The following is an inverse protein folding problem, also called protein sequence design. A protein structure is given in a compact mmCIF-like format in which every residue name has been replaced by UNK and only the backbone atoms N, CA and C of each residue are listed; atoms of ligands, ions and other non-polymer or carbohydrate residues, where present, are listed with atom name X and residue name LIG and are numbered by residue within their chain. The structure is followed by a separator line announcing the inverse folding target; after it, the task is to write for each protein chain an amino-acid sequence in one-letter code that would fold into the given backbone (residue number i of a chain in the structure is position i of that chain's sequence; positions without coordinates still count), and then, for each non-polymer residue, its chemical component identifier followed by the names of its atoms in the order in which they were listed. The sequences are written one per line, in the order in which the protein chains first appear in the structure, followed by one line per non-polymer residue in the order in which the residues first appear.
data_IF_574930064781
#
_entry.id   IF_574930064781
#
_cell.length_a   1.000
_cell.length_b   1.000
_cell.length_c   1.000
_cell.angle_alpha   90.00
_cell.angle_beta   90.00
_cell.angle_gamma   90.00
#
_symmetry.space_group_name_H-M   'P 1'
#
loop_
_entity.id
_entity.type
_entity.pdbx_description
1 polymer ?
#
# COMPACT_ATOMS: atom_id res chain seq x y z
N UNK A 1 34.38 -9.05 -41.39
CA UNK A 1 35.17 -10.41 -40.45
C UNK A 1 34.36 -11.44 -39.85
N UNK A 2 34.75 -12.30 -40.64
CA UNK A 2 33.88 -13.47 -40.38
C UNK A 2 34.86 -14.28 -39.24
N UNK A 3 33.97 -14.52 -37.79
CA UNK A 3 34.81 -14.44 -37.15
C UNK A 3 35.44 -16.38 -37.14
N UNK A 4 36.72 -17.15 -36.83
CA UNK A 4 37.43 -17.74 -37.08
C UNK A 4 36.59 -18.73 -36.42
N UNK A 5 36.47 -20.43 -36.87
CA UNK A 5 35.19 -21.49 -36.17
C UNK A 5 36.25 -21.55 -34.92
N UNK A 6 37.51 -21.36 -34.25
CA UNK A 6 37.70 -21.45 -33.03
C UNK A 6 37.63 -20.23 -32.00
N UNK A 7 37.24 -18.91 -31.91
CA UNK A 7 36.44 -17.96 -31.78
C UNK A 7 35.31 -18.48 -31.66
N UNK A 8 33.98 -18.86 -32.52
CA UNK A 8 32.79 -18.77 -32.04
C UNK A 8 32.94 -19.70 -31.42
N UNK A 9 33.96 -20.96 -31.56
CA UNK A 9 33.83 -21.95 -30.06
C UNK A 9 33.99 -21.53 -28.94
N UNK A 10 35.15 -20.92 -28.90
CA UNK A 10 35.37 -20.19 -27.00
C UNK A 10 33.95 -19.18 -26.77
N UNK A 11 33.67 -18.07 -28.00
CA UNK A 11 32.49 -17.38 -27.35
C UNK A 11 31.37 -18.24 -27.52
N UNK A 12 30.80 -19.26 -27.72
CA UNK A 12 29.53 -20.26 -27.27
C UNK A 12 30.18 -20.94 -25.73
N UNK A 13 31.29 -21.40 -25.68
CA UNK A 13 31.44 -21.82 -24.40
C UNK A 13 31.62 -20.73 -22.98
N UNK A 14 31.97 -19.67 -23.42
CA UNK A 14 32.13 -18.70 -22.44
C UNK A 14 30.69 -17.84 -22.29
N UNK A 15 29.47 -17.96 -23.27
CA UNK A 15 28.46 -17.59 -23.04
C UNK A 15 27.61 -18.84 -22.25
N UNK A 16 27.93 -19.99 -22.73
CA UNK A 16 27.14 -21.25 -21.87
C UNK A 16 27.41 -21.60 -20.69
N UNK A 17 28.84 -21.03 -20.26
CA UNK A 17 29.34 -20.88 -18.88
C UNK A 17 28.43 -20.10 -18.33
N UNK A 18 28.39 -18.70 -18.99
CA UNK A 18 27.73 -17.46 -18.14
C UNK A 18 26.48 -18.07 -18.01
N UNK A 19 25.63 -18.71 -18.75
CA UNK A 19 24.39 -18.57 -18.90
C UNK A 19 23.78 -19.55 -17.58
N UNK A 20 24.95 -21.56 -17.43
CA UNK A 20 24.83 -22.06 -16.40
C UNK A 20 24.92 -21.74 -14.75
N UNK A 21 26.30 -20.28 -15.02
CA UNK A 21 26.39 -19.53 -13.80
C UNK A 21 25.10 -18.90 -13.07
N UNK A 22 24.34 -17.69 -13.98
CA UNK A 22 23.30 -17.31 -13.42
C UNK A 22 22.37 -18.42 -13.45
N UNK A 23 22.08 -19.14 -14.08
CA UNK A 23 20.98 -20.42 -13.53
C UNK A 23 21.04 -21.03 -12.57
N UNK A 24 22.32 -21.08 -11.60
CA UNK A 24 22.65 -21.49 -10.91
C UNK A 24 22.39 -20.53 -9.38
N UNK A 25 22.85 -19.69 -9.85
CA UNK A 25 22.29 -18.29 -9.21
C UNK A 25 21.36 -18.19 -8.91
N UNK A 26 20.74 -17.78 -9.65
CA UNK A 26 19.16 -18.10 -9.73
C UNK A 26 18.18 -19.10 -8.83
N UNK A 27 19.24 -20.41 -9.06
CA UNK A 27 18.37 -21.81 -8.18
C UNK A 27 18.77 -21.04 -6.68
N UNK A 28 20.62 -20.62 -6.25
CA UNK A 28 20.82 -20.72 -5.00
C UNK A 28 19.76 -19.59 -4.55
N UNK A 29 19.18 -18.49 -5.27
CA UNK A 29 18.60 -17.10 -5.00
C UNK A 29 17.11 -17.71 -4.58
N UNK A 30 16.83 -18.61 -5.16
CA UNK A 30 15.22 -19.52 -5.02
C UNK A 30 15.14 -20.42 -4.15
N UNK A 31 16.03 -21.15 -3.49
CA UNK A 31 16.71 -21.64 -2.45
C UNK A 31 16.93 -20.91 -1.32
N UNK A 32 17.90 -19.60 -1.18
CA UNK A 32 18.12 -18.85 -0.33
C UNK A 32 17.16 -17.73 0.18
N UNK A 33 15.61 -18.00 -0.66
CA UNK A 33 14.40 -17.73 -0.27
C UNK A 33 13.78 -18.20 0.61
N UNK A 34 13.35 -17.60 2.10
CA UNK A 34 12.74 -18.66 3.13
C UNK A 34 11.94 -19.19 2.12
N UNK A 35 11.66 -20.54 2.13
CA UNK A 35 10.29 -21.15 1.35
C UNK A 35 8.83 -20.86 1.74
N UNK A 36 8.26 -19.32 1.58
CA UNK A 36 7.21 -19.36 1.79
C UNK A 36 6.06 -20.49 1.26
N UNK A 37 5.14 -20.66 2.09
CA UNK A 37 4.06 -21.54 1.72
C UNK A 37 2.94 -20.30 0.34
N UNK A 38 3.16 -19.75 0.96
CA UNK A 38 2.35 -18.32 -0.02
C UNK A 38 3.68 -17.66 -1.27
N UNK A 39 3.39 -18.24 -2.45
CA UNK A 39 4.27 -18.00 -3.56
C UNK A 39 4.25 -15.93 -4.03
N UNK A 40 4.15 -14.87 -2.68
CA UNK A 40 3.93 -13.80 -2.85
C UNK A 40 5.25 -13.04 -2.05
N UNK A 41 5.92 -12.07 -2.40
CA UNK A 41 6.84 -11.41 -1.83
C UNK A 41 6.43 -11.17 -0.10
N UNK A 42 7.33 -11.56 0.81
CA UNK A 42 7.54 -11.27 2.16
C UNK A 42 6.62 -10.57 2.31
N UNK A 43 7.15 -9.49 1.92
CA UNK A 43 6.94 -7.70 2.28
C UNK A 43 5.29 -7.52 2.59
N UNK A 44 4.76 -7.92 0.94
CA UNK A 44 3.50 -7.66 0.70
C UNK A 44 2.55 -8.73 1.37
N UNK A 45 3.15 -9.66 1.55
CA UNK A 45 1.90 -10.64 2.36
C UNK A 45 2.02 -10.66 3.97
N UNK A 46 2.93 -9.44 4.17
CA UNK A 46 2.87 -8.51 5.60
C UNK A 46 1.73 -7.51 5.32
N UNK A 47 2.06 -7.09 4.61
CA UNK A 47 1.00 -5.61 4.84
C UNK A 47 -0.41 -6.19 4.77
N UNK A 48 -0.70 -7.74 3.54
CA UNK A 48 -2.01 -8.19 3.41
C UNK A 48 -2.28 -8.88 5.08
N UNK A 49 -1.42 -9.53 5.72
CA UNK A 49 -2.16 -9.63 7.28
C UNK A 49 -2.87 -8.65 7.90
N UNK A 50 -2.25 -7.40 7.80
CA UNK A 50 -3.17 -6.29 8.57
C UNK A 50 -4.34 -5.82 7.33
N UNK A 51 -4.69 -5.62 6.30
CA UNK A 51 -5.51 -5.29 4.77
C UNK A 51 -6.63 -5.80 5.76
N UNK A 52 -7.23 -6.70 5.86
CA UNK A 52 -8.07 -7.38 6.56
C UNK A 52 -8.64 -7.04 7.54
N UNK A 53 -7.76 -6.60 8.51
CA UNK A 53 -7.84 -6.57 10.00
C UNK A 53 -7.27 -7.92 10.66
N UNK A 54 -7.75 -8.19 11.78
CA UNK A 54 -7.51 -9.56 12.57
C UNK A 54 -7.96 -10.42 11.55
N UNK A 55 -8.87 -10.70 10.75
CA UNK A 55 -9.76 -11.54 9.96
C UNK A 55 -8.14 -11.72 8.94
N UNK A 56 -7.52 -11.26 8.20
CA UNK A 56 -6.78 -11.63 7.45
C UNK A 56 -5.57 -12.07 8.11
N UNK A 57 -5.20 -11.55 9.25
CA UNK A 57 -4.23 -12.30 10.41
C UNK A 57 -4.67 -13.63 10.73
N UNK A 58 -5.51 -13.67 10.93
CA UNK A 58 -6.20 -15.40 11.24
C UNK A 58 -5.97 -16.37 10.20
N UNK A 59 -6.25 -15.78 8.82
CA UNK A 59 -6.44 -16.42 7.38
C UNK A 59 -4.69 -16.87 7.20
N UNK A 60 -4.07 -15.74 7.30
CA UNK A 60 -2.17 -15.71 7.01
C UNK A 60 -2.00 -16.54 8.33
N UNK A 61 -2.08 -16.19 9.37
CA UNK A 61 -1.28 -16.97 10.30
C UNK A 61 -1.80 -18.46 10.51
N UNK A 62 -2.65 -19.28 9.19
CA UNK A 62 -3.21 -20.66 9.65
C UNK A 62 -2.58 -21.03 8.00
N UNK A 63 -2.67 -20.35 7.41
CA UNK A 63 -2.09 -20.72 5.61
C UNK A 63 -0.49 -20.40 5.31
N UNK A 64 0.39 -19.14 6.35
CA UNK A 64 1.96 -19.45 6.01
C UNK A 64 2.43 -20.46 7.18
N UNK A 65 2.95 -21.27 7.63
CA UNK A 65 3.78 -22.38 8.15
C UNK A 65 5.09 -22.00 8.35
N UNK A 66 5.98 -21.71 7.04
CA UNK A 66 7.82 -21.84 7.20
C UNK A 66 7.91 -20.81 7.25
N UNK A 67 7.07 -19.06 6.68
CA UNK A 67 7.85 -17.95 6.94
C UNK A 67 7.43 -17.10 8.31
N UNK A 68 8.32 -17.01 9.26
CA UNK A 68 8.14 -16.62 11.28
C UNK A 68 7.88 -15.59 10.34
N UNK A 69 8.63 -14.46 9.44
CA UNK A 69 8.54 -13.22 9.30
C UNK A 69 7.21 -12.84 9.27
N UNK A 70 6.42 -13.58 7.99
CA UNK A 70 5.05 -12.89 8.10
C UNK A 70 3.87 -13.34 8.71
N UNK A 71 4.54 -15.27 9.70
CA UNK A 71 3.25 -15.55 10.64
C UNK A 71 3.59 -14.68 12.19
N UNK A 72 4.46 -13.50 11.54
CA UNK A 72 4.67 -12.58 13.26
C UNK A 72 3.76 -11.35 12.50
N UNK A 73 3.81 -10.92 11.46
CA UNK A 73 2.46 -9.71 10.86
C UNK A 73 1.08 -10.45 11.07
N UNK A 74 1.15 -11.59 10.74
CA UNK A 74 -0.24 -11.98 11.04
C UNK A 74 -0.67 -12.49 12.41
N UNK A 75 0.42 -12.64 13.29
CA UNK A 75 -0.14 -13.00 14.89
C UNK A 75 -0.42 -11.45 15.67
N UNK A 76 0.06 -10.32 15.15
CA UNK A 76 0.36 -9.28 15.69
C UNK A 76 -1.06 -8.45 14.90
N UNK A 77 -1.17 -8.42 13.60
CA UNK A 77 -2.83 -8.07 13.77
C UNK A 77 -3.93 -9.09 14.13
N UNK A 78 -3.94 -10.14 14.37
CA UNK A 78 -4.67 -10.79 15.23
C UNK A 78 -4.98 -10.12 16.49
N UNK A 79 -3.89 -10.10 17.37
CA UNK A 79 -3.61 -9.51 18.94
C UNK A 79 -4.15 -7.85 19.08
N UNK A 80 -3.46 -7.21 17.84
CA UNK A 80 -3.71 -5.72 18.25
C UNK A 80 -5.21 -5.49 17.62
N UNK A 81 -5.83 -5.80 16.59
CA UNK A 81 -7.25 -5.81 15.89
C UNK A 81 -8.21 -6.17 16.47
N UNK A 82 -7.87 -7.38 17.10
CA UNK A 82 -9.01 -8.48 17.69
C UNK A 82 -8.67 -7.78 19.23
N UNK A 83 -8.13 -7.68 19.56
CA UNK A 83 -7.57 -6.99 21.08
C UNK A 83 -8.88 -5.61 20.97
N UNK A 84 -8.31 -5.20 20.06
CA UNK A 84 -9.28 -3.62 19.81
C UNK A 84 -11.02 -3.92 19.45
N UNK A 85 -11.24 -4.82 18.87
CA UNK A 85 -12.54 -5.00 18.40
C UNK A 85 -13.24 -5.59 19.75
N UNK A 86 -12.41 -6.61 20.27
CA UNK A 86 -13.37 -6.58 21.92
C UNK A 86 -13.56 -5.79 22.83
N UNK A 87 -11.96 -4.75 22.84
CA UNK A 87 -12.33 -3.37 23.41
C UNK A 87 -13.77 -2.71 23.22
N UNK A 88 -13.52 -1.98 21.90
CA UNK A 88 -14.99 -1.33 21.59
C UNK A 88 -16.49 -2.18 21.51
N UNK A 89 -16.41 -3.66 21.01
CA UNK A 89 -17.24 -4.21 21.71
C UNK A 89 -18.04 -4.28 23.45
N UNK A 90 -17.08 -4.27 24.23
CA UNK A 90 -16.98 -4.27 25.58
C UNK A 90 -17.90 -2.43 26.03
N UNK A 91 -17.14 -1.44 24.68
CA UNK A 91 -17.42 0.07 25.46
C UNK A 91 -18.52 0.02 25.00
N UNK A 92 -19.02 -0.72 24.00
CA UNK A 92 -20.60 -0.22 23.31
C UNK A 92 -21.55 -0.63 24.25
N UNK A 93 -21.48 -0.87 25.63
CA UNK A 93 -22.19 -1.42 26.54
C UNK A 93 -22.70 -0.39 27.52
N UNK A 94 -21.92 0.81 27.57
CA UNK A 94 -20.91 1.73 28.31
C UNK A 94 -21.78 3.06 27.62
N UNK A 95 -23.02 3.49 28.52
CA UNK A 95 -23.64 4.87 27.52
C UNK A 95 -22.76 6.19 27.93
N UNK A 96 -22.76 7.17 26.34
CA UNK A 96 -21.87 8.52 26.90
C UNK A 96 -19.98 7.89 26.92
N UNK A 97 -19.69 7.39 27.89
CA UNK A 97 -18.19 7.65 27.99
C UNK A 97 -17.59 6.55 27.09
N UNK A 98 -18.38 5.05 26.90
CA UNK A 98 -17.97 4.22 26.11
C UNK A 98 -18.04 5.05 24.90
N UNK A 99 -18.95 5.33 24.29
CA UNK A 99 -18.96 6.27 23.01
C UNK A 99 -17.69 7.37 22.92
N UNK A 100 -17.61 7.90 23.71
CA UNK A 100 -15.81 8.75 23.75
C UNK A 100 -14.91 7.76 23.15
N UNK A 101 -14.36 6.45 24.14
CA UNK A 101 -13.41 5.89 24.52
C UNK A 101 -13.84 5.03 22.91
N UNK A 102 -14.87 4.96 22.04
CA UNK A 102 -15.07 4.22 21.04
C UNK A 102 -14.41 4.84 20.14
N UNK A 103 -14.26 6.18 19.73
CA UNK A 103 -14.36 7.02 18.93
C UNK A 103 -12.42 7.07 19.28
N UNK A 104 -11.87 7.48 20.21
CA UNK A 104 -10.56 7.28 20.61
C UNK A 104 -9.94 5.95 19.88
N UNK A 105 -10.17 5.34 20.30
CA UNK A 105 -9.90 3.88 20.36
C UNK A 105 -9.77 3.49 18.43
N UNK A 106 -10.75 4.40 17.90
CA UNK A 106 -11.20 3.77 16.57
C UNK A 106 -10.09 4.51 15.93
N UNK A 107 -10.04 6.24 15.92
CA UNK A 107 -8.22 6.80 15.62
C UNK A 107 -7.14 6.30 15.56
N UNK A 108 -7.38 5.33 17.15
CA UNK A 108 -6.10 4.88 17.35
C UNK A 108 -5.75 3.46 16.26
N UNK A 109 -6.90 3.18 16.67
CA UNK A 109 -6.97 1.62 15.58
C UNK A 109 -6.35 2.29 13.70
N UNK A 110 -6.72 2.97 13.45
CA UNK A 110 -6.39 3.63 11.97
C UNK A 110 -4.98 3.85 12.12
N UNK A 111 -4.48 4.45 13.19
CA UNK A 111 -3.13 5.12 12.96
C UNK A 111 -2.54 3.96 12.84
N UNK A 112 -2.48 2.86 13.78
CA UNK A 112 -1.80 1.97 14.05
C UNK A 112 -1.90 0.75 12.87
N UNK A 113 -3.06 0.49 11.76
CA UNK A 113 -3.40 -0.26 10.77
C UNK A 113 -2.23 0.83 9.19
N UNK A 114 -2.67 2.37 9.62
CA UNK A 114 -1.33 2.62 8.71
C UNK A 114 -0.47 2.16 9.08
N UNK A 115 0.50 2.95 10.11
CA UNK A 115 1.55 2.18 10.68
C UNK A 115 2.11 1.22 9.74
N UNK A 116 1.44 -0.37 10.76
CA UNK A 116 1.42 -1.14 10.62
C UNK A 116 1.87 -2.34 9.24
N UNK A 117 1.07 -1.34 8.10
CA UNK A 117 1.29 -2.05 6.52
C UNK A 117 2.32 -1.22 6.04
N UNK A 118 2.65 0.46 6.61
CA UNK A 118 3.50 0.70 5.89
C UNK A 118 4.80 0.31 6.00
N UNK A 119 5.04 0.23 7.58
CA UNK A 119 6.36 -0.78 8.18
C UNK A 119 6.33 -1.98 7.51
N UNK A 120 5.10 -2.93 7.14
CA UNK A 120 5.51 -4.46 6.41
C UNK A 120 5.44 -4.30 5.40
N UNK A 121 5.17 -3.06 4.11
CA UNK A 121 5.71 -2.97 3.01
C UNK A 121 7.02 -2.67 3.10
N UNK A 122 7.68 -1.71 3.60
CA UNK A 122 9.20 -1.55 3.86
C UNK A 122 10.10 -2.74 4.19
N UNK A 123 9.57 -3.68 4.44
CA UNK A 123 10.03 -5.00 4.79
C UNK A 123 10.18 -5.20 6.52
N UNK A 124 10.10 -3.77 7.31
CA UNK A 124 10.55 -3.98 8.26
C UNK A 124 9.39 -4.94 9.60
N UNK A 125 10.12 -5.19 10.62
CA UNK A 125 8.96 -6.03 11.48
C UNK A 125 8.70 -5.06 12.76
N UNK A 126 8.25 -4.01 12.08
CA UNK A 126 7.18 -3.39 13.51
C UNK A 126 7.12 -3.77 14.41
N UNK A 127 7.43 -3.60 15.91
CA UNK A 127 6.72 -4.56 16.98
C UNK A 127 6.26 -3.23 17.80
N UNK A 128 4.95 -3.31 17.91
CA UNK A 128 4.41 -3.02 19.34
C UNK A 128 4.41 -3.52 20.76
N UNK A 129 4.46 -2.35 21.48
CA UNK A 129 5.08 -2.51 23.05
C UNK A 129 2.91 -3.80 22.92
N UNK A 130 3.59 -5.03 23.90
CA UNK A 130 2.38 -5.50 24.31
C UNK A 130 2.00 -6.29 23.40
N UNK A 131 1.62 -6.34 22.34
CA UNK A 131 0.88 -6.61 21.05
C UNK A 131 1.87 -7.52 20.40
N UNK A 132 3.13 -6.75 19.99
CA UNK A 132 4.22 -7.59 19.54
C UNK A 132 4.95 -8.65 20.06
N UNK A 133 5.05 -8.23 21.75
CA UNK A 133 5.34 -9.95 22.42
C UNK A 133 4.88 -10.48 22.67
N UNK A 134 3.27 -10.50 22.76
CA UNK A 134 2.02 -11.47 22.39
C UNK A 134 2.30 -12.60 21.00
N UNK A 135 2.37 -11.61 19.92
CA UNK A 135 2.52 -11.99 18.83
C UNK A 135 4.11 -12.79 18.68
N UNK A 136 4.87 -12.64 19.17
CA UNK A 136 6.25 -13.04 19.27
C UNK A 136 5.81 -14.92 19.94
N UNK A 137 5.20 -14.53 20.80
CA UNK A 137 4.76 -15.65 21.48
C UNK A 137 4.16 -17.12 20.99
N UNK A 138 3.34 -16.25 20.22
CA UNK A 138 2.14 -17.28 19.40
C UNK A 138 3.10 -17.62 17.73
N UNK A 139 4.03 -17.33 17.42
CA UNK A 139 5.03 -17.69 17.02
C UNK A 139 6.70 -18.66 17.13
N UNK A 140 6.09 -18.72 19.08
CA UNK A 140 7.38 -19.17 19.41
C UNK A 140 8.81 -19.24 18.73
N UNK A 141 8.85 -17.83 18.65
CA UNK A 141 10.43 -16.98 18.33
C UNK A 141 11.21 -16.61 19.79
N UNK A 142 12.02 -17.33 20.42
CA UNK A 142 12.94 -16.32 21.09
C UNK A 142 14.10 -16.16 20.61
N UNK A 143 14.48 -14.77 21.18
CA UNK A 143 15.45 -14.17 20.54
C UNK A 143 16.61 -14.07 19.78
N UNK A 144 16.91 -14.43 18.47
CA UNK A 144 17.45 -14.07 17.82
C UNK A 144 17.25 -14.11 16.14
N UNK A 145 16.60 -12.78 15.50
CA UNK A 145 16.30 -13.15 13.96
C UNK A 145 17.22 -11.64 13.67
N UNK A 146 17.56 -11.37 12.58
CA UNK A 146 17.58 -10.26 12.16
C UNK A 146 16.55 -9.47 11.25
N UNK A 147 16.62 -8.31 11.96
CA UNK A 147 15.66 -7.12 11.70
C UNK A 147 15.23 -7.12 10.03
N UNK A 148 15.49 -7.45 9.03
CA UNK A 148 15.57 -7.99 7.92
C UNK A 148 15.24 -9.37 6.87
N UNK A 149 13.95 -9.45 6.21
CA UNK A 149 15.00 -11.14 5.59
C UNK A 149 16.26 -11.15 5.53
N UNK A 150 16.80 -12.41 5.52
CA UNK A 150 18.36 -12.49 5.50
C UNK A 150 18.58 -12.82 3.57
N UNK A 151 19.59 -12.29 3.40
CA UNK A 151 20.10 -12.60 1.96
C UNK A 151 21.56 -13.68 2.40
N UNK A 152 21.02 -14.87 2.40
CA UNK A 152 22.17 -15.81 2.45
C UNK A 152 23.75 -15.24 2.33
N UNK A 153 24.71 -15.80 3.31
CA UNK A 153 25.99 -15.38 3.43
C UNK A 153 26.18 -16.34 2.15
N UNK A 154 27.63 -15.26 1.75
CA UNK A 154 28.51 -16.00 0.47
C UNK A 154 28.90 -17.44 0.53
N UNK A 155 28.57 -18.31 -0.67
CA UNK A 155 29.06 -19.56 0.05
C UNK A 155 30.73 -19.90 0.24
N UNK A 156 31.13 -20.86 0.76
CA UNK A 156 32.38 -21.01 0.91
C UNK A 156 33.35 -21.62 0.23
N UNK A 157 34.17 -20.47 0.17
CA UNK A 157 35.48 -20.56 -1.19
C UNK A 157 35.99 -22.17 -0.32
N UNK A 158 36.15 -23.43 -1.44
CA UNK A 158 36.38 -24.75 -1.54
C UNK A 158 37.82 -24.74 -1.07
N UNK A 159 38.24 -24.77 -0.08
CA UNK A 159 39.71 -25.19 0.80
C UNK A 159 40.23 -26.02 -0.63
N UNK A 160 40.96 -25.47 -1.30
CA UNK A 160 42.16 -25.78 -2.54
C UNK A 160 43.68 -26.31 -1.64
N UNK A 161 43.37 -27.38 -1.58
CA UNK A 161 45.26 -28.18 -0.99
C UNK A 161 46.30 -27.28 -1.67
N UNK A 162 46.89 -26.69 -0.67
CA UNK A 162 48.50 -26.33 -0.26
C UNK A 162 48.83 -26.22 -1.37
N UNK A 163 49.36 -26.08 -2.92
CA UNK A 163 50.41 -26.45 -3.47
C UNK A 163 51.02 -25.12 -3.43
N UNK A 164 52.49 -24.81 -2.79
CA UNK A 164 53.36 -23.01 -3.26
C UNK A 164 53.18 -22.98 -4.57
N UNK A 165 52.22 -21.69 -4.95
CA UNK A 165 52.56 -21.35 -6.40
C UNK A 165 53.84 -20.94 -6.97
N UNK A 166 54.29 -21.14 -8.06
CA UNK A 166 54.93 -20.56 -8.74
C UNK A 166 55.08 -18.68 -8.83
N UNK A 167 55.94 -18.48 -9.27
CA UNK A 167 55.98 -16.41 -8.84
C UNK A 167 55.13 -16.22 -10.30
N UNK A 168 54.49 -15.21 -9.97
CA UNK A 168 53.08 -14.78 -10.70
C UNK A 168 53.65 -14.24 -12.31
N UNK A 169 53.34 -14.60 -13.33
CA UNK A 169 53.34 -13.33 -14.85
C UNK A 169 52.78 -12.34 -14.19
N UNK A 170 53.11 -11.22 -15.21
CA UNK A 170 52.39 -9.99 -15.32
C UNK A 170 51.00 -10.02 -15.95
N UNK A 171 50.26 -8.61 -15.01
CA UNK A 171 48.81 -9.02 -15.49
C UNK A 171 48.68 -8.32 -16.78
N UNK A 172 47.84 -8.61 -17.51
CA UNK A 172 47.38 -8.10 -18.43
C UNK A 172 46.35 -7.18 -18.62
N UNK A 173 46.34 -6.49 -19.73
CA UNK A 173 45.86 -5.05 -19.47
C UNK A 173 44.22 -4.96 -18.94
N UNK A 174 44.05 -4.48 -18.07
CA UNK A 174 42.30 -4.12 -17.29
C UNK A 174 41.48 -3.93 -18.78
N UNK A 175 40.36 -4.39 -19.03
CA UNK A 175 38.97 -4.05 -19.40
C UNK A 175 38.43 -2.69 -18.77
N UNK A 176 38.01 -1.78 -19.65
CA UNK A 176 36.94 -0.96 -19.16
C UNK A 176 36.97 -0.57 -17.48
N UNK A 177 36.42 -0.94 -16.35
CA UNK A 177 35.60 -1.20 -15.42
C UNK A 177 34.40 -0.15 -15.28
N UNK A 178 34.40 0.67 -16.09
CA UNK A 178 32.82 1.46 -16.35
C UNK A 178 31.91 0.42 -17.39
N UNK A 179 31.90 -0.43 -17.73
CA UNK A 179 30.98 -1.08 -19.18
C UNK A 179 30.15 -2.43 -17.62
N UNK A 180 31.06 -2.94 -17.37
CA UNK A 180 30.60 -3.84 -16.80
C UNK A 180 29.54 -3.31 -15.05
N UNK A 181 30.00 -2.26 -14.62
CA UNK A 181 29.54 -1.52 -13.41
C UNK A 181 27.75 -0.92 -13.90
N UNK A 182 27.72 -0.39 -15.34
CA UNK A 182 26.78 0.24 -15.61
C UNK A 182 25.42 -0.54 -15.65
N UNK A 183 26.12 -1.86 -16.95
CA UNK A 183 25.32 -2.97 -16.99
C UNK A 183 24.56 -3.54 -15.42
N UNK A 184 25.14 -3.60 -14.69
CA UNK A 184 24.73 -4.68 -13.63
C UNK A 184 23.50 -3.43 -12.63
N UNK A 185 24.47 -2.43 -12.81
CA UNK A 185 23.40 -1.17 -11.87
C UNK A 185 21.64 -0.90 -12.58
N UNK A 186 21.86 -0.70 -13.92
CA UNK A 186 20.92 -1.23 -14.71
C UNK A 186 19.75 -2.10 -14.71
N UNK A 187 20.64 -3.50 -14.90
CA UNK A 187 20.02 -4.64 -14.41
C UNK A 187 19.12 -4.16 -12.95
N UNK A 188 19.54 -3.99 -12.00
CA UNK A 188 19.02 -4.57 -10.63
C UNK A 188 17.85 -3.16 -10.48
N UNK A 189 18.00 -1.92 -11.13
CA UNK A 189 17.06 -0.85 -11.08
C UNK A 189 16.00 -1.40 -11.94
N UNK A 190 16.12 -1.94 -12.96
CA UNK A 190 15.02 -2.34 -14.22
C UNK A 190 14.16 -3.18 -13.12
N UNK A 191 14.64 -4.47 -12.64
CA UNK A 191 14.39 -5.77 -11.70
C UNK A 191 13.35 -5.05 -10.41
N UNK A 192 13.68 -3.92 -9.68
CA UNK A 192 13.02 -3.60 -8.52
C UNK A 192 11.73 -2.46 -9.27
N UNK A 193 12.11 -1.72 -9.99
CA UNK A 193 11.25 -1.29 -11.30
C UNK A 193 10.02 -2.11 -11.41
N UNK A 194 10.03 -3.33 -12.14
CA UNK A 194 9.15 -4.42 -12.03
C UNK A 194 8.72 -5.09 -10.90
N UNK A 195 9.00 -5.74 -9.83
CA UNK A 195 8.64 -5.86 -8.35
C UNK A 195 7.94 -5.10 -8.05
N UNK A 196 8.22 -3.58 -7.84
CA UNK A 196 7.56 -2.37 -7.53
C UNK A 196 5.94 -2.50 -8.71
N UNK A 197 6.04 -2.76 -9.68
CA UNK A 197 5.29 -2.58 -10.77
C UNK A 197 3.90 -3.50 -10.35
N UNK A 198 4.13 -4.45 -9.90
CA UNK A 198 2.58 -5.79 -9.84
C UNK A 198 2.27 -5.16 -8.30
N UNK A 199 3.24 -5.15 -7.19
CA UNK A 199 3.52 -4.99 -5.72
C UNK A 199 2.73 -3.49 -5.42
N UNK A 200 2.82 -2.35 -6.14
CA UNK A 200 2.69 -1.26 -5.80
C UNK A 200 0.89 -1.04 -6.01
N UNK A 201 0.43 -2.07 -7.00
CA UNK A 201 -1.18 -2.12 -7.47
C UNK A 201 -1.53 -1.77 -6.27
N UNK A 202 -1.48 -3.18 -5.48
CA UNK A 202 -2.51 -3.75 -4.71
C UNK A 202 -2.14 -2.67 -3.72
N UNK A 203 -1.06 -1.96 -3.02
CA UNK A 203 -1.20 -1.38 -1.91
C UNK A 203 -1.92 0.06 -2.22
N UNK A 204 -1.65 0.41 -3.48
CA UNK A 204 -2.82 1.46 -4.09
C UNK A 204 -4.48 1.42 -4.20
N UNK A 205 -4.49 0.13 -4.55
CA UNK A 205 -5.90 -0.42 -4.30
C UNK A 205 -6.92 -0.47 -3.57
N UNK A 206 -5.83 -1.36 -2.07
CA UNK A 206 -5.91 -1.27 -0.80
C UNK A 206 -6.33 -0.31 0.17
N UNK A 207 -5.24 0.91 -0.23
CA UNK A 207 -5.25 2.09 0.40
C UNK A 207 -6.28 3.16 -0.33
N UNK A 208 -6.87 2.86 -1.42
CA UNK A 208 -8.20 3.32 -2.19
C UNK A 208 -9.16 3.21 -1.31
N UNK A 209 -9.36 1.57 -1.22
CA UNK A 209 -10.74 1.24 -0.52
C UNK A 209 -10.69 1.66 0.76
N UNK A 210 -9.49 1.48 1.76
CA UNK A 210 -9.73 1.74 2.89
C UNK A 210 -10.18 2.97 2.90
N UNK A 211 -9.50 4.22 2.59
CA UNK A 211 -9.86 5.10 2.26
C UNK A 211 -11.26 5.58 1.98
N UNK A 212 -11.43 4.84 1.06
CA UNK A 212 -13.21 5.15 0.49
C UNK A 212 -14.36 4.73 2.10
N UNK A 213 -13.42 3.45 2.36
CA UNK A 213 -14.67 3.19 3.98
C UNK A 213 -14.61 4.16 5.05
N UNK A 214 -13.30 4.31 5.14
CA UNK A 214 -13.13 6.00 6.28
C UNK A 214 -14.15 6.86 6.05
N UNK A 215 -14.35 7.39 4.86
CA UNK A 215 -14.88 8.73 4.78
C UNK A 215 -16.29 7.84 4.61
N UNK A 216 -16.80 6.79 3.77
CA UNK A 216 -18.34 6.31 4.40
C UNK A 216 -18.65 6.57 5.61
N UNK A 217 -17.84 6.36 6.64
CA UNK A 217 -17.66 5.98 8.09
C UNK A 217 -17.94 7.51 8.95
N UNK A 218 -16.53 8.45 8.45
CA UNK A 218 -17.36 9.78 8.87
C UNK A 218 -18.30 10.68 8.30
N UNK A 219 -18.50 10.59 7.17
CA UNK A 219 -19.61 11.53 6.78
C UNK A 219 -20.86 10.86 7.04
N UNK A 220 -21.25 9.72 7.33
CA UNK A 220 -22.38 8.97 7.21
C UNK A 220 -22.84 8.62 9.46
N UNK A 221 -21.42 9.03 9.99
CA UNK A 221 -22.13 9.04 11.19
C UNK A 221 -21.42 10.33 12.14
N UNK A 222 -20.15 10.70 11.77
CA UNK A 222 -19.56 11.31 12.59
C UNK A 222 -19.52 13.28 11.50
N UNK A 223 -20.38 13.45 10.68
CA UNK A 223 -20.32 14.35 9.73
C UNK A 223 -20.91 15.95 10.97
N UNK A 224 -21.72 15.82 11.98
CA UNK A 224 -22.19 16.76 12.68
C UNK A 224 -21.06 17.04 14.02
N UNK A 225 -20.11 16.70 13.92
CA UNK A 225 -18.81 16.37 14.89
C UNK A 225 -17.55 17.55 13.90
N UNK A 226 -18.17 17.43 12.82
CA UNK A 226 -17.35 18.73 11.84
C UNK A 226 -18.24 19.93 12.08
N UNK A 227 -17.67 20.46 13.26
CA UNK A 227 -18.57 21.74 13.83
C UNK A 227 -17.17 22.63 14.42
N UNK A 228 -17.87 23.82 14.82
CA UNK A 228 -17.42 25.19 15.14
C UNK A 228 -17.89 24.76 16.71
N UNK A 229 -16.37 24.75 18.10
CA UNK A 229 -16.73 24.48 19.05
C UNK A 229 -16.61 25.81 19.93
N UNK A 230 -17.52 25.69 20.89
CA UNK A 230 -17.32 26.96 21.29
C UNK A 230 -17.81 26.73 23.34
N UNK A 231 -16.59 27.65 23.92
CA UNK A 231 -16.13 27.55 24.95
C UNK A 231 -17.39 28.28 25.76
N UNK A 232 -18.88 28.05 26.50
CA UNK A 232 -19.22 28.84 27.29
C UNK A 232 -18.46 28.37 28.88
N UNK A 233 -18.19 30.37 29.10
CA UNK A 233 -16.98 29.95 30.53
C UNK A 233 -18.44 30.71 31.54
N UNK A 234 -19.21 30.99 31.78
CA UNK A 234 -20.60 31.17 32.41
C UNK A 234 -21.47 29.87 33.25
N UNK A 235 -21.40 29.07 31.95
CA UNK A 235 -22.10 27.42 32.10
C UNK A 235 -20.82 26.23 32.60
N UNK A 236 -19.65 27.08 32.32
CA UNK A 236 -18.37 25.65 31.84
C UNK A 236 -18.82 24.91 31.33
N UNK A 237 -19.80 24.87 30.04
CA UNK A 237 -20.14 23.53 28.85
C UNK A 237 -19.53 23.98 27.63
N UNK A 238 -19.40 22.96 27.16
CA UNK A 238 -18.94 23.41 25.51
C UNK A 238 -20.02 22.99 24.54
N UNK A 239 -20.36 23.95 23.79
CA UNK A 239 -21.22 23.00 22.62
C UNK A 239 -20.80 23.68 21.08
N UNK A 240 -21.04 22.88 20.61
CA UNK A 240 -21.14 22.58 19.19
C UNK A 240 -21.99 22.92 17.90
N UNK A 241 -21.40 24.08 17.22
CA UNK A 241 -22.59 23.83 15.92
C UNK A 241 -22.00 23.54 14.58
N UNK A 242 -22.65 22.67 14.11
CA UNK A 242 -22.26 21.54 12.86
C UNK A 242 -21.89 22.43 11.65
N UNK A 243 -20.74 22.54 11.05
CA UNK A 243 -20.74 23.55 9.82
C UNK A 243 -21.32 22.52 8.56
N UNK A 244 -22.14 21.30 8.62
CA UNK A 244 -22.98 21.32 7.61
C UNK A 244 -24.52 21.07 8.21
N UNK A 245 -25.15 21.89 6.90
CA UNK A 245 -26.69 21.93 7.04
C UNK A 245 -27.80 20.80 6.76
N UNK A 246 -28.83 20.64 6.49
CA UNK A 246 -29.86 19.68 6.54
C UNK A 246 -29.31 19.57 4.94
N UNK A 247 -29.35 20.26 4.00
CA UNK A 247 -28.84 20.05 2.68
C UNK A 247 -27.51 18.99 2.42
N UNK A 248 -26.77 18.38 3.69
CA UNK A 248 -25.83 17.56 3.20
C UNK A 248 -26.97 16.04 2.83
N UNK A 249 -28.07 15.99 3.26
CA UNK A 249 -28.92 14.81 3.55
C UNK A 249 -29.12 15.03 1.60
N UNK A 250 -28.96 15.67 0.42
CA UNK A 250 -28.81 16.09 -0.99
C UNK A 250 -27.57 14.94 -1.35
N UNK A 251 -26.31 15.49 -0.74
CA UNK A 251 -25.50 15.39 -1.17
C UNK A 251 -24.95 13.56 -0.98
N UNK A 252 -24.75 13.50 0.47
CA UNK A 252 -24.32 11.74 1.56
C UNK A 252 -24.34 11.06 0.21
N UNK A 253 -26.03 11.35 -0.23
CA UNK A 253 -26.56 9.45 -1.01
C UNK A 253 -25.81 9.77 -2.17
N UNK A 254 -25.36 10.80 -3.02
CA UNK A 254 -24.15 10.89 -3.96
C UNK A 254 -22.79 10.15 -3.62
N UNK A 255 -21.95 10.92 -2.60
CA UNK A 255 -20.83 11.00 -2.27
C UNK A 255 -21.29 9.09 -1.55
N UNK A 256 -22.03 8.91 -0.78
CA UNK A 256 -22.03 7.04 -0.69
C UNK A 256 -22.04 6.32 -1.91
N UNK A 257 -23.11 6.77 -2.93
CA UNK A 257 -22.52 5.47 -4.44
C UNK A 257 -21.26 5.68 -4.95
N UNK A 258 -20.73 7.01 -5.07
CA UNK A 258 -19.21 7.26 -5.69
C UNK A 258 -18.56 6.32 -4.64
N UNK A 259 -18.52 6.42 -3.25
CA UNK A 259 -17.96 5.72 -2.60
C UNK A 259 -17.44 4.06 -2.60
N UNK A 260 -18.99 3.44 -2.63
CA UNK A 260 -19.43 2.29 -3.13
C UNK A 260 -18.52 1.58 -4.18
N UNK A 261 -18.92 2.54 -5.24
CA UNK A 261 -18.00 2.65 -6.93
C UNK A 261 -16.94 2.19 -6.80
N UNK A 262 -16.35 3.20 -5.76
CA UNK A 262 -14.53 3.07 -5.80
C UNK A 262 -14.57 1.96 -4.74
N UNK A 263 -14.88 1.82 -3.99
CA UNK A 263 -14.61 0.31 -3.55
C UNK A 263 -14.66 -1.24 -4.22
N UNK A 264 -15.79 -0.95 -5.28
CA UNK A 264 -16.56 -2.43 -6.05
C UNK A 264 -15.18 -2.22 -7.10
N UNK A 265 -14.98 -1.68 -8.39
CA UNK A 265 -14.08 -0.64 -8.79
C UNK A 265 -12.45 -1.13 -8.68
N UNK A 266 -12.32 -0.74 -7.33
CA UNK A 266 -10.82 -0.96 -7.04
C UNK A 266 -10.68 -2.20 -6.58
N UNK A 267 -11.71 -3.21 -5.88
CA UNK A 267 -11.69 -4.41 -5.74
C UNK A 267 -11.70 -5.83 -7.54
N UNK A 268 -12.51 -4.92 -8.83
CA UNK A 268 -12.22 -5.67 -10.10
C UNK A 268 -11.27 -5.63 -10.50
N UNK A 269 -10.16 -4.38 -10.41
CA UNK A 269 -8.93 -3.93 -10.40
C UNK A 269 -7.99 -5.00 -10.16
N UNK A 270 -8.10 -5.59 -8.78
CA UNK A 270 -7.17 -6.50 -8.35
C UNK A 270 -7.41 -8.07 -9.64
N UNK A 271 -8.36 -8.44 -10.04
CA UNK A 271 -8.60 -9.35 -10.92
C UNK A 271 -8.36 -9.36 -12.39
N UNK A 272 -8.79 -8.14 -12.65
CA UNK A 272 -9.10 -7.54 -14.31
C UNK A 272 -7.77 -7.59 -14.93
N UNK A 273 -6.96 -8.23 -16.03
CA UNK A 273 -5.75 -7.58 -16.74
C UNK A 273 -6.05 -7.18 -17.95
N UNK A 274 -7.10 -7.13 -18.62
CA UNK A 274 -7.52 -6.06 -19.61
C UNK A 274 -7.19 -4.73 -19.75
N UNK A 275 -6.49 -4.39 -20.13
CA UNK A 275 -6.17 -2.71 -20.28
C UNK A 275 -7.53 -1.60 -20.62
N UNK A 276 -8.64 -2.52 -21.25
CA UNK A 276 -9.65 -2.01 -21.98
C UNK A 276 -10.69 -1.36 -20.54
N UNK A 277 -10.66 -2.84 -20.32
CA UNK A 277 -11.85 -3.08 -18.89
C UNK A 277 -11.25 -2.02 -18.01
N UNK A 278 -9.65 -1.82 -17.51
CA UNK A 278 -9.17 -1.17 -16.43
C UNK A 278 -9.51 0.02 -16.25
N UNK A 279 -9.43 0.71 -17.89
CA UNK A 279 -9.15 1.81 -17.92
C UNK A 279 -10.58 2.31 -17.78
N UNK A 280 -11.95 1.27 -18.36
CA UNK A 280 -12.93 1.87 -17.81
C UNK A 280 -13.76 2.16 -16.92
N UNK A 281 -12.75 0.94 -16.05
CA UNK A 281 -13.46 1.02 -14.06
C UNK A 281 -13.31 2.51 -14.16
N UNK A 282 -11.74 2.82 -14.25
CA UNK A 282 -11.51 4.11 -13.84
C UNK A 282 -12.12 5.59 -13.87
N UNK A 283 -12.72 5.28 -15.48
CA UNK A 283 -13.55 6.24 -16.33
C UNK A 283 -14.37 6.32 -15.52
N UNK A 284 -15.47 5.41 -14.97
CA UNK A 284 -16.21 5.28 -13.66
C UNK A 284 -16.33 5.82 -13.25
N UNK A 285 -15.04 5.09 -12.06
CA UNK A 285 -15.10 5.75 -10.85
C UNK A 285 -14.61 7.19 -10.27
N UNK A 286 -13.84 7.84 -11.52
CA UNK A 286 -13.43 9.27 -11.59
C UNK A 286 -15.13 10.20 -11.73
N UNK A 287 -15.72 9.34 -12.84
CA UNK A 287 -16.96 10.22 -13.36
C UNK A 287 -17.65 10.60 -12.26
N UNK A 288 -17.98 9.71 -11.14
CA UNK A 288 -18.84 9.42 -9.88
C UNK A 288 -18.10 10.38 -8.71
N UNK A 289 -16.95 10.55 -9.01
CA UNK A 289 -16.36 11.25 -7.78
C UNK A 289 -16.22 12.74 -7.94
N UNK A 290 -16.12 12.76 -9.39
CA UNK A 290 -16.14 14.22 -10.13
C UNK A 290 -17.97 14.43 -10.18
N UNK A 291 -18.65 13.90 -9.98
CA UNK A 291 -20.09 14.07 -9.45
C UNK A 291 -20.46 14.25 -8.50
N UNK A 292 -19.88 13.77 -7.34
CA UNK A 292 -19.73 14.04 -5.73
C UNK A 292 -19.55 15.20 -5.71
N UNK A 293 -18.08 15.88 -6.07
CA UNK A 293 -17.47 17.05 -5.68
C UNK A 293 -18.04 17.79 -6.14
N UNK A 294 -19.04 18.02 -7.79
CA UNK A 294 -19.74 19.25 -8.38
C UNK A 294 -21.07 18.99 -7.72
N UNK A 295 -21.85 18.48 -7.19
CA UNK A 295 -22.45 17.90 -6.39
C UNK A 295 -22.41 18.73 -4.75
N UNK A 296 -21.39 18.69 -4.64
CA UNK A 296 -20.48 19.62 -3.27
C UNK A 296 -20.79 21.22 -3.40
N UNK A 297 -20.18 21.39 -4.43
CA UNK A 297 -19.84 22.84 -4.69
C UNK A 297 -21.24 23.62 -5.47
N UNK A 298 -22.36 22.63 -6.14
CA UNK A 298 -23.26 23.25 -6.27
C UNK A 298 -24.50 23.41 -4.69
N UNK A 299 -24.48 22.16 -4.14
CA UNK A 299 -25.65 22.37 -3.12
C UNK A 299 -24.68 22.95 -2.16
N UNK A 300 -23.48 23.19 -1.97
CA UNK A 300 -22.63 23.72 -0.88
C UNK A 300 -23.13 23.67 0.13
N UNK A 301 -23.69 22.89 1.28
CA UNK A 301 -24.24 22.05 2.44
C UNK A 301 -23.44 22.77 3.60
N UNK A 302 -22.75 23.82 3.05
CA UNK A 302 -21.90 24.42 4.66
C UNK A 302 -22.56 25.94 5.10
N UNK A 303 -22.51 25.21 6.46
CA UNK A 303 -22.75 27.26 7.19
C UNK A 303 -21.47 27.26 8.19
N UNK A 304 -20.62 28.59 7.38
CA UNK A 304 -19.51 28.97 8.35
C UNK A 304 -19.78 30.19 9.07
N UNK A 305 -21.02 30.50 8.94
CA UNK A 305 -21.59 31.54 9.70
C UNK A 305 -21.55 31.83 11.27
N UNK A 306 -21.06 30.40 11.58
CA UNK A 306 -21.12 29.95 13.17
C UNK A 306 -19.62 29.90 13.81
N UNK A 307 -18.90 30.68 13.00
CA UNK A 307 -17.27 31.34 12.86
C UNK A 307 -17.64 32.74 13.47
N UNK A 308 -17.75 33.26 14.81
CA UNK A 308 -18.07 34.68 15.43
C UNK A 308 -17.24 35.59 14.20
N UNK A 309 -16.08 35.32 13.95
CA UNK A 309 -15.02 36.36 12.99
C UNK A 309 -15.57 36.33 11.55
N UNK A 310 -17.13 37.15 11.08
CA UNK A 310 -17.01 37.52 10.15
C UNK A 310 -16.53 37.57 8.70
N UNK A 311 -15.27 38.13 8.87
CA UNK A 311 -13.72 38.31 7.83
C UNK A 311 -13.65 36.79 7.81
N UNK A 312 -12.96 35.99 8.62
CA UNK A 312 -12.92 34.69 8.77
C UNK A 312 -14.00 33.25 8.05
N UNK A 313 -15.07 33.65 8.90
CA UNK A 313 -16.59 33.08 8.14
C UNK A 313 -16.48 33.06 6.18
N UNK A 314 -16.34 34.95 5.57
CA UNK A 314 -15.96 34.82 4.63
C UNK A 314 -15.04 34.24 3.79
N UNK A 315 -13.67 34.08 3.81
CA UNK A 315 -12.34 33.38 4.17
C UNK A 315 -12.71 31.96 3.95
N UNK A 316 -12.97 31.62 4.82
CA UNK A 316 -13.11 29.92 5.07
C UNK A 316 -14.18 29.98 3.89
N UNK A 317 -15.72 30.28 3.48
CA UNK A 317 -16.51 29.70 2.47
C UNK A 317 -15.88 30.01 1.09
N UNK A 318 -14.81 30.91 0.84
CA UNK A 318 -14.76 31.12 -0.26
C UNK A 318 -13.36 29.93 -0.35
N UNK A 319 -12.24 30.02 0.94
CA UNK A 319 -11.58 28.58 0.53
C UNK A 319 -12.13 27.61 0.28
N UNK A 320 -13.03 26.87 0.76
CA UNK A 320 -13.55 25.88 0.89
C UNK A 320 -14.03 25.54 -0.87
N UNK A 321 -14.50 26.72 -1.69
CA UNK A 321 -15.49 27.25 -2.33
C UNK A 321 -13.87 26.78 -3.55
N UNK A 322 -13.12 27.50 -3.73
CA UNK A 322 -12.15 27.12 -4.50
C UNK A 322 -11.00 25.85 -4.03
N UNK A 323 -10.81 25.26 -3.09
CA UNK A 323 -10.83 24.40 -3.07
C UNK A 323 -11.30 23.15 -3.88
N UNK A 324 -12.49 22.93 -3.08
CA UNK A 324 -13.73 22.38 -4.08
C UNK A 324 -13.64 22.16 -5.53
N UNK A 325 -13.34 23.43 -6.39
CA UNK A 325 -13.48 23.51 -7.81
C UNK A 325 -11.97 23.30 -7.96
N UNK A 326 -10.57 23.61 -7.35
CA UNK A 326 -9.62 22.64 -8.00
C UNK A 326 -9.76 21.30 -7.37
N UNK A 327 -10.42 20.81 -6.72
CA UNK A 327 -10.37 19.04 -6.86
C UNK A 327 -11.37 18.85 -7.85
N UNK A 328 -12.37 19.15 -8.24
CA UNK A 328 -13.04 18.95 -9.86
C UNK A 328 -12.40 19.44 -10.92
N UNK A 329 -11.31 20.00 -10.92
CA UNK A 329 -10.41 20.33 -12.10
C UNK A 329 -9.57 19.24 -11.75
N UNK A 330 -8.85 18.72 -10.77
CA UNK A 330 -8.14 17.59 -10.76
C UNK A 330 -8.94 16.48 -11.56
N UNK A 331 -9.95 16.17 -10.76
CA UNK A 331 -10.60 14.78 -10.96
C UNK A 331 -11.24 15.14 -12.55
N UNK A 332 -11.97 16.20 -13.32
CA UNK A 332 -11.86 16.55 -14.68
C UNK A 332 -10.87 15.78 -15.24
N UNK A 333 -9.57 16.76 -15.14
CA UNK A 333 -8.55 16.21 -16.00
C UNK A 333 -7.96 14.74 -15.91
N UNK A 334 -7.71 14.29 -14.52
CA UNK A 334 -8.21 12.53 -14.54
C UNK A 334 -9.07 12.28 -15.50
N UNK A 335 -9.96 12.27 -15.48
CA UNK A 335 -11.02 11.25 -16.33
C UNK A 335 -10.74 11.99 -17.65
N UNK A 336 -10.08 12.85 -18.23
CA UNK A 336 -10.51 13.09 -19.57
C UNK A 336 -8.64 12.14 -20.37
N UNK A 337 -8.05 12.02 -19.45
CA UNK A 337 -6.50 11.51 -19.61
C UNK A 337 -7.37 10.39 -19.75
N UNK A 338 -8.08 9.83 -18.40
CA UNK A 338 -8.60 8.19 -18.60
C UNK A 338 -9.23 7.54 -19.93
N UNK A 339 -10.17 8.62 -20.64
CA UNK A 339 -10.96 8.27 -21.34
C UNK A 339 -10.22 8.52 -22.56
N UNK A 340 -9.05 9.00 -23.10
CA UNK A 340 -8.19 9.84 -23.91
C UNK A 340 -7.07 8.19 -24.05
N UNK A 341 -6.55 7.37 -23.06
CA UNK A 341 -6.07 5.82 -22.76
C UNK A 341 -7.31 4.85 -22.99
N UNK A 342 -8.35 4.71 -22.76
CA UNK A 342 -10.19 3.67 -23.21
C UNK A 342 -9.87 4.12 -24.50
N UNK A 343 -9.77 5.03 -25.12
CA UNK A 343 -9.76 4.94 -26.66
C UNK A 343 -8.51 4.51 -27.03
N UNK A 344 -7.28 4.77 -26.94
CA UNK A 344 -6.28 4.86 -27.47
C UNK A 344 -6.17 2.85 -27.22
N UNK A 345 -6.48 2.12 -26.32
CA UNK A 345 -6.90 0.89 -25.81
C UNK A 345 -7.64 -0.16 -26.63
N UNK A 346 -8.66 0.48 -27.02
CA UNK A 346 -9.75 0.09 -27.87
C UNK A 346 -9.12 0.02 -29.33
N UNK A 347 -8.63 1.24 -29.69
CA UNK A 347 -8.25 1.18 -31.28
C UNK A 347 -6.83 0.49 -31.52
N UNK A 348 -6.07 0.11 -30.24
CA UNK A 348 -4.82 -0.74 -30.47
C UNK A 348 -5.86 -2.35 -30.68
N UNK A 349 -6.69 -2.78 -29.72
CA UNK A 349 -7.46 -4.03 -29.69
C UNK A 349 -7.82 -4.41 -31.61
N UNK A 350 -8.78 -3.19 -31.79
CA UNK A 350 -9.25 -3.04 -33.28
C UNK A 350 -8.20 -3.07 -33.95
N UNK A 351 -7.35 -2.71 -34.25
CA UNK A 351 -5.95 -3.21 -34.83
C UNK A 351 -5.03 -4.43 -34.97
N UNK A 352 -5.46 -5.54 -33.86
CA UNK A 352 -4.77 -6.58 -33.86
C UNK A 352 -5.69 -7.80 -34.19
N UNK A 353 -6.95 -7.12 -34.85
CA UNK A 353 -7.93 -8.06 -35.22
C UNK A 353 -7.78 -8.16 -36.93
#
# INVERSE_FOLDING_TARGET
MELSPEERRKIYEEEKARIEAREQLEKEKRQASPEATINLSPNITGVLCYLGIWITGIIFFILEQKNKWVRFHAAQSIVVFGGLGIAMGILHWIPFIGWFFTVVIWIVGIILWIVLMSRAYNGERYKLPLAGDIAEMMVGISINIPERPQTPPPPPVPEATYAAPPPSPPPPPTPPAAAVDIDEKIGKRVETFFKEKRSGRITIVAFAIAWSMVLLVVFNFFNEYIAYYTYHTATKTWTWESFFTSDIGVWLPIFNTALAISIIGHIALIFVNNNIIRESIHVITNGFSLASVLTLLVVFPFNFDVIPNSEAAGWTTMGVRLFLIFIAAGFGIALLVRIIKLLVSVVKAAAKL
#
